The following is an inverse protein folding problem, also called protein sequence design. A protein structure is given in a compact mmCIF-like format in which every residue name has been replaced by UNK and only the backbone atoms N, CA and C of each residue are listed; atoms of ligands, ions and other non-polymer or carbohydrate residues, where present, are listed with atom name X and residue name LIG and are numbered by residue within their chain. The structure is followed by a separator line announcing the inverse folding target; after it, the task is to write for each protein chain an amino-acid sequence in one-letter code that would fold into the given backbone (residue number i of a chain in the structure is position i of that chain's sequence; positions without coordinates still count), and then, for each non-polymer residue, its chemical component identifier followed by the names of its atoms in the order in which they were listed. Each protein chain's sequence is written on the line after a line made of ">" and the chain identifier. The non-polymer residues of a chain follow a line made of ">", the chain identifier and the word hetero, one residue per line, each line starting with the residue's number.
data_IF_105997307269
#
_entry.id   IF_105997307269
#
_cell.length_a   1.000
_cell.length_b   1.000
_cell.length_c   1.000
_cell.angle_alpha   90.00
_cell.angle_beta   90.00
_cell.angle_gamma   90.00
#
_symmetry.space_group_name_H-M   'P 1'
#
loop_
_entity.id
_entity.type
_entity.pdbx_description
1 polymer ?
#
# COMPACT_ATOMS: atom_id res chain seq x y z
N UNK A 1 -39.84 49.70 -7.87
CA UNK A 1 -38.61 48.88 -7.10
C UNK A 1 -39.19 47.50 -7.17
N UNK A 2 -38.23 46.87 -7.88
CA UNK A 2 -38.54 45.46 -7.98
C UNK A 2 -37.41 44.60 -6.92
N UNK A 3 -37.03 44.17 -6.32
CA UNK A 3 -36.95 43.38 -5.94
C UNK A 3 -36.36 42.22 -6.14
N UNK A 4 -35.29 42.29 -6.76
CA UNK A 4 -34.52 40.78 -6.79
C UNK A 4 -33.92 39.98 -6.27
N UNK A 5 -34.88 38.95 -6.30
CA UNK A 5 -34.39 38.01 -5.21
C UNK A 5 -32.73 36.64 -5.86
N UNK A 6 -31.46 36.61 -5.10
CA UNK A 6 -30.94 36.26 -5.38
C UNK A 6 -31.05 34.63 -4.98
N UNK A 7 -31.39 33.53 -5.85
CA UNK A 7 -31.55 32.08 -5.19
C UNK A 7 -30.20 31.85 -5.16
N UNK A 8 -29.61 31.91 -3.67
CA UNK A 8 -28.17 31.26 -4.01
C UNK A 8 -28.14 30.10 -3.94
N UNK A 9 -27.82 29.26 -5.03
CA UNK A 9 -27.60 27.72 -5.52
C UNK A 9 -26.67 27.24 -3.96
N UNK A 10 -27.44 26.80 -3.15
CA UNK A 10 -26.77 26.11 -2.51
C UNK A 10 -26.23 24.39 -2.80
N UNK A 11 -25.01 24.85 -3.60
CA UNK A 11 -24.20 23.41 -4.22
C UNK A 11 -24.16 22.49 -2.67
N UNK A 12 -25.18 21.01 -2.44
CA UNK A 12 -25.10 20.35 -1.94
C UNK A 12 -23.03 20.02 -1.27
N UNK A 13 -23.13 20.09 -0.09
CA UNK A 13 -21.92 19.92 0.26
C UNK A 13 -21.43 18.40 0.13
N UNK A 14 -20.78 17.97 -0.43
CA UNK A 14 -20.54 16.30 -1.09
C UNK A 14 -19.26 15.60 0.15
N UNK A 15 -20.34 14.51 0.50
CA UNK A 15 -19.41 13.75 1.82
C UNK A 15 -17.16 13.72 1.25
N UNK A 16 -17.00 13.27 2.44
CA UNK A 16 -15.51 12.98 2.52
C UNK A 16 -15.19 11.74 1.55
N UNK A 17 -16.37 11.07 2.36
CA UNK A 17 -15.81 9.05 2.16
C UNK A 17 -17.38 8.87 2.50
N UNK A 18 -17.81 8.29 1.53
CA UNK A 18 -19.52 7.40 1.03
C UNK A 18 -19.10 6.17 1.64
N UNK A 19 -19.64 6.38 2.96
CA UNK A 19 -19.26 4.54 3.66
C UNK A 19 -20.40 3.62 3.35
N UNK A 20 -19.69 2.32 2.97
CA UNK A 20 -20.16 1.36 2.15
C UNK A 20 -20.40 0.04 3.25
N UNK A 21 -21.74 -0.47 3.40
CA UNK A 21 -22.11 -1.42 4.18
C UNK A 21 -20.99 -2.60 3.69
N UNK A 22 -20.49 -3.53 4.50
CA UNK A 22 -19.86 -4.10 4.49
C UNK A 22 -20.23 -5.83 5.08
N UNK A 23 -20.11 -7.01 4.44
CA UNK A 23 -20.76 -8.60 5.33
C UNK A 23 -19.62 -8.80 6.06
N UNK A 24 -19.29 -8.14 7.01
CA UNK A 24 -18.09 -8.58 8.06
C UNK A 24 -17.59 -7.24 9.10
N UNK A 25 -16.99 -7.85 10.72
CA UNK A 25 -16.79 -7.11 11.58
C UNK A 25 -15.38 -7.17 11.19
N UNK A 26 -14.63 -7.59 10.78
CA UNK A 26 -13.31 -7.93 10.83
C UNK A 26 -12.36 -6.31 10.55
N UNK A 27 -11.11 -6.23 11.03
CA UNK A 27 -10.32 -5.34 10.59
C UNK A 27 -9.87 -5.41 8.99
N UNK A 28 -10.29 -4.68 8.09
CA UNK A 28 -9.82 -4.77 7.22
C UNK A 28 -8.35 -3.88 6.83
N UNK A 29 -7.57 -4.65 6.02
CA UNK A 29 -6.09 -4.35 6.06
C UNK A 29 -5.30 -3.91 4.95
N UNK A 30 -6.35 -4.56 3.62
CA UNK A 30 -5.84 -4.51 2.40
C UNK A 30 -6.76 -3.86 1.62
N UNK A 31 -6.65 -3.23 0.73
CA UNK A 31 -7.46 -3.07 -0.39
C UNK A 31 -7.06 -2.36 -1.83
N UNK A 32 -7.57 -3.38 -2.86
CA UNK A 32 -7.29 -2.99 -4.08
C UNK A 32 -7.88 -3.01 -5.16
N UNK A 33 -8.18 -1.72 -6.39
CA UNK A 33 -9.26 -1.45 -7.11
C UNK A 33 -8.48 -1.64 -8.46
N UNK A 34 -9.14 -2.76 -9.27
CA UNK A 34 -8.57 -3.36 -10.29
C UNK A 34 -9.82 -2.06 -11.56
N UNK A 35 -10.12 -1.43 -11.30
CA UNK A 35 -10.75 -0.22 -12.09
C UNK A 35 -12.14 -1.48 -12.79
N UNK A 36 -13.18 -0.23 -13.26
CA UNK A 36 -14.06 -1.15 -14.02
C UNK A 36 -15.48 -1.36 -12.94
N UNK A 37 -15.23 -1.22 -11.60
CA UNK A 37 -16.27 -1.27 -10.58
C UNK A 37 -15.87 -2.91 -10.19
N UNK A 38 -14.65 -3.01 -10.17
CA UNK A 38 -13.70 -4.48 -9.29
C UNK A 38 -12.98 -4.07 -8.66
N UNK A 39 -12.99 -4.37 -7.19
CA UNK A 39 -12.61 -4.45 -5.93
C UNK A 39 -12.50 -6.08 -5.28
N UNK A 40 -11.46 -5.71 -4.45
CA UNK A 40 -10.77 -6.64 -3.42
C UNK A 40 -10.77 -5.72 -2.15
N UNK A 41 -10.98 -6.14 -0.66
CA UNK A 41 -10.65 -6.29 0.10
C UNK A 41 -10.23 -7.06 0.87
N UNK A 42 -9.30 -7.46 1.96
CA UNK A 42 -8.03 -8.29 2.67
C UNK A 42 -8.36 -7.54 4.65
N UNK A 43 -8.04 -8.48 5.29
CA UNK A 43 -8.32 -8.50 6.34
C UNK A 43 -8.37 -9.45 7.65
N UNK A 44 -8.58 -9.19 8.49
CA UNK A 44 -8.52 -10.50 9.81
C UNK A 44 -8.94 -11.46 10.07
N UNK A 45 -8.93 -12.44 10.45
CA UNK A 45 -9.46 -13.63 10.62
C UNK A 45 -10.08 -14.87 9.21
N UNK A 46 -9.04 -14.59 8.37
CA UNK A 46 -8.99 -15.21 7.10
C UNK A 46 -10.23 -14.13 6.34
N UNK A 47 -10.66 -12.78 6.47
CA UNK A 47 -11.62 -12.43 5.54
C UNK A 47 -11.19 -11.74 4.77
N UNK A 48 -12.05 -12.02 3.36
CA UNK A 48 -11.57 -11.29 2.09
C UNK A 48 -13.03 -11.15 1.32
N UNK A 49 -13.14 -9.85 0.91
CA UNK A 49 -14.41 -9.11 0.38
C UNK A 49 -13.90 -9.02 -1.11
N UNK A 50 -15.28 -8.85 -2.11
CA UNK A 50 -15.08 -8.58 -3.52
C UNK A 50 -16.14 -8.00 -3.79
N UNK A 51 -16.14 -6.81 -4.71
CA UNK A 51 -17.34 -6.12 -5.28
C UNK A 51 -16.72 -5.97 -6.98
N UNK A 52 -17.69 -5.90 -7.48
CA UNK A 52 -18.11 -5.95 -9.04
C UNK A 52 -18.79 -4.47 -9.89
N UNK A 53 -19.43 -4.10 -8.42
CA UNK A 53 -20.06 -3.18 -8.95
C UNK A 53 -19.85 -1.43 -8.51
N UNK A 54 -18.79 -1.28 -8.55
CA UNK A 54 -18.16 0.02 -7.72
C UNK A 54 -18.18 -0.02 -5.81
N UNK A 55 -18.42 -0.90 -5.12
CA UNK A 55 -18.78 -0.94 -4.11
C UNK A 55 -19.74 -0.66 -3.56
N UNK A 56 -20.60 -0.74 -4.26
CA UNK A 56 -21.92 -0.71 -3.73
C UNK A 56 -22.58 -1.98 -2.91
N UNK A 57 -22.03 -3.15 -3.34
CA UNK A 57 -22.00 -4.38 -2.93
C UNK A 57 -20.88 -5.07 -2.77
N UNK A 58 -20.63 -5.49 -1.37
CA UNK A 58 -19.30 -6.39 -1.36
C UNK A 58 -19.64 -8.09 -0.81
N UNK A 59 -19.54 -8.63 -1.67
CA UNK A 59 -19.77 -10.24 -1.01
C UNK A 59 -18.73 -10.54 -0.16
N UNK A 60 -18.73 -11.86 0.85
CA UNK A 60 -18.14 -12.41 1.17
C UNK A 60 -17.42 -13.41 1.24
N UNK A 61 -16.27 -13.46 0.20
CA UNK A 61 -15.10 -14.46 -0.27
C UNK A 61 -15.35 -15.61 1.06
N UNK A 62 -15.58 -16.96 0.40
CA UNK A 62 -15.12 -18.22 1.00
C UNK A 62 -13.05 -18.18 1.37
N UNK A 63 -13.63 -18.30 3.10
CA UNK A 63 -12.44 -18.11 4.27
C UNK A 63 -10.82 -19.74 3.37
N UNK A 64 -9.83 -18.92 2.84
CA UNK A 64 -8.68 -20.33 2.50
C UNK A 64 -8.78 -20.93 3.38
N UNK A 65 -8.36 -22.16 2.84
CA UNK A 65 -7.66 -23.33 3.59
C UNK A 65 -7.06 -23.12 5.09
N UNK A 66 -7.15 -22.92 6.50
CA UNK A 66 -6.37 -23.10 7.42
C UNK A 66 -6.10 -21.61 7.44
N UNK A 67 -6.72 -20.78 7.24
CA UNK A 67 -6.70 -19.21 7.30
C UNK A 67 -7.34 -18.53 8.34
N UNK A 68 -8.43 -19.20 9.24
CA UNK A 68 -9.61 -18.49 10.00
C UNK A 68 -8.87 -17.42 10.84
N UNK A 69 -7.59 -17.59 11.49
CA UNK A 69 -7.22 -16.76 12.08
C UNK A 69 -6.16 -16.17 11.62
N UNK A 70 -5.73 -16.29 10.44
CA UNK A 70 -4.82 -15.08 9.95
C UNK A 70 -5.41 -13.86 9.62
N UNK A 71 -4.49 -12.75 9.31
CA UNK A 71 -4.31 -11.60 9.60
C UNK A 71 -3.83 -11.31 8.09
N UNK A 72 -5.11 -11.04 7.12
CA UNK A 72 -4.60 -10.54 5.65
C UNK A 72 -4.06 -9.56 5.87
N UNK A 73 -2.87 -8.75 5.72
CA UNK A 73 -2.25 -7.16 5.13
C UNK A 73 -1.97 -7.00 3.95
N UNK A 74 -1.94 -7.77 3.06
CA UNK A 74 -2.00 -7.24 1.59
C UNK A 74 -2.98 -8.17 0.37
N UNK A 75 -3.47 -7.55 -0.79
CA UNK A 75 -4.56 -8.24 -1.37
C UNK A 75 -3.74 -7.56 -2.44
N UNK A 76 -3.77 -8.15 -3.71
CA UNK A 76 -3.64 -7.77 -5.36
C UNK A 76 -4.76 -8.50 -6.34
N UNK A 77 -5.32 -7.88 -6.91
CA UNK A 77 -6.27 -8.46 -7.54
C UNK A 77 -6.04 -7.90 -9.14
N UNK A 78 -6.21 -8.91 -9.81
CA UNK A 78 -5.59 -8.53 -11.56
C UNK A 78 -6.90 -8.67 -12.70
N UNK A 79 -7.85 -8.79 -12.02
CA UNK A 79 -9.65 -8.95 -12.65
C UNK A 79 -10.88 -9.39 -11.43
N UNK A 80 -12.00 -9.67 -11.84
CA UNK A 80 -13.11 -10.25 -11.04
C UNK A 80 -12.65 -11.54 -10.62
N UNK A 81 -11.67 -12.24 -10.95
CA UNK A 81 -11.49 -13.98 -10.59
C UNK A 81 -10.63 -14.18 -9.79
N UNK A 82 -9.37 -13.18 -10.22
CA UNK A 82 -7.62 -13.24 -9.83
C UNK A 82 -7.39 -12.79 -8.97
N UNK A 83 -6.97 -13.44 -8.08
CA UNK A 83 -6.81 -12.30 -6.67
C UNK A 83 -5.33 -13.11 -6.18
N UNK A 84 -4.47 -12.18 -4.89
CA UNK A 84 -3.42 -13.01 -4.49
C UNK A 84 -3.58 -12.27 -3.05
N UNK A 85 -3.63 -13.03 -1.71
CA UNK A 85 -3.56 -12.42 -0.62
C UNK A 85 -2.72 -12.98 0.07
N UNK A 86 -2.22 -11.97 0.93
CA UNK A 86 -0.78 -12.14 1.90
C UNK A 86 -1.29 -12.01 3.54
N UNK A 87 -0.96 -13.08 4.55
CA UNK A 87 -1.03 -13.25 5.64
C UNK A 87 0.19 -12.45 6.21
N UNK A 88 0.26 -11.65 7.86
CA UNK A 88 0.97 -11.47 8.25
C UNK A 88 1.23 -12.04 9.39
N UNK A 89 2.52 -12.39 9.64
CA UNK A 89 3.10 -13.19 10.97
C UNK A 89 3.90 -13.90 11.37
N UNK A 90 4.23 -14.53 12.24
CA UNK A 90 6.05 -14.88 12.38
C UNK A 90 5.53 -16.74 12.13
N UNK A 91 6.71 -16.71 11.34
CA UNK A 91 7.11 -18.11 10.32
C UNK A 91 5.88 -18.63 9.21
N UNK A 92 5.12 -19.72 9.26
CA UNK A 92 4.06 -20.06 8.85
C UNK A 92 3.02 -19.63 9.13
N UNK A 93 2.72 -18.55 9.93
CA UNK A 93 1.51 -17.34 9.52
C UNK A 93 1.99 -16.46 8.47
N UNK A 94 2.46 -16.62 8.24
CA UNK A 94 3.08 -15.73 6.85
C UNK A 94 2.89 -16.96 5.63
N UNK A 95 1.62 -16.41 4.78
CA UNK A 95 1.47 -17.14 3.70
C UNK A 95 0.62 -16.44 2.51
N UNK A 96 1.07 -16.89 1.37
CA UNK A 96 0.23 -16.23 0.35
C UNK A 96 -0.87 -17.08 -0.06
N UNK A 97 -1.91 -17.22 -0.57
CA UNK A 97 -3.29 -17.35 -1.19
C UNK A 97 -3.91 -17.05 -2.62
N UNK A 98 -3.63 -18.01 -3.98
CA UNK A 98 -4.56 -17.13 -5.00
C UNK A 98 -5.66 -17.50 -5.10
N UNK A 99 -6.08 -17.12 -5.67
CA UNK A 99 -8.01 -17.39 -6.35
C UNK A 99 -7.14 -17.14 -8.15
N UNK A 100 -8.47 -18.20 -8.54
CA UNK A 100 -8.72 -17.52 -10.08
C UNK A 100 -10.20 -17.84 -10.80
N UNK A 101 -11.01 -18.16 -9.84
CA UNK A 101 -12.36 -18.23 -9.70
C UNK A 101 -13.49 -17.46 -8.88
N UNK A 102 -13.27 -16.23 -8.55
CA UNK A 102 -13.58 -15.25 -8.12
C UNK A 102 -14.42 -15.58 -6.66
N UNK A 103 -13.01 -16.32 -6.35
CA UNK A 103 -12.31 -16.25 -4.48
C UNK A 103 -13.78 -17.57 -3.79
N UNK A 104 -14.34 -18.70 -5.54
CA UNK A 104 -14.71 -19.89 -5.15
C UNK A 104 -13.92 -20.51 -3.79
N UNK A 105 -12.87 -20.63 -4.56
CA UNK A 105 -11.72 -21.52 -3.94
C UNK A 105 -10.47 -20.96 -4.01
N UNK A 106 -9.36 -21.56 -3.23
CA UNK A 106 -8.19 -20.93 -2.60
C UNK A 106 -6.86 -21.84 -2.53
N UNK A 107 -6.00 -21.67 -3.26
CA UNK A 107 -4.59 -22.31 -3.21
C UNK A 107 -3.55 -21.48 -2.35
N UNK A 108 -3.16 -22.54 -1.45
CA UNK A 108 -1.52 -21.95 -0.65
C UNK A 108 -0.88 -21.95 -1.82
N UNK A 109 -0.28 -21.09 -1.95
CA UNK A 109 1.26 -20.73 -3.25
C UNK A 109 2.30 -20.68 -2.47
N UNK A 110 2.32 -19.76 -1.11
CA UNK A 110 3.89 -20.14 -0.75
C UNK A 110 3.42 -20.15 1.43
N UNK A 111 4.52 -20.60 1.96
CA UNK A 111 4.53 -20.23 3.16
C UNK A 111 6.16 -19.61 3.73
N UNK A 112 5.95 -19.10 4.31
CA UNK A 112 7.50 -18.46 5.00
C UNK A 112 7.91 -19.59 5.47
N UNK A 113 9.06 -20.01 5.12
CA UNK A 113 10.34 -20.76 5.46
C UNK A 113 11.20 -20.58 6.74
N UNK A 114 11.42 -19.38 6.63
CA UNK A 114 11.98 -18.82 7.98
C UNK A 114 10.95 -18.71 9.29
N UNK A 115 11.47 -19.70 10.46
CA UNK A 115 10.66 -19.80 11.49
C UNK A 115 10.35 -18.24 11.80
N UNK A 116 11.37 -17.79 12.32
CA UNK A 116 11.62 -15.95 13.23
C UNK A 116 10.85 -15.26 12.30
N UNK A 117 10.72 -15.41 10.57
CA UNK A 117 10.40 -14.07 9.57
C UNK A 117 9.21 -13.69 9.58
N UNK A 118 8.95 -12.63 9.09
CA UNK A 118 7.71 -12.08 9.18
C UNK A 118 7.54 -11.47 7.69
N UNK A 119 6.08 -11.55 6.77
CA UNK A 119 5.91 -11.09 5.80
C UNK A 119 5.44 -9.69 6.10
N UNK A 120 5.73 -8.67 5.09
CA UNK A 120 5.30 -6.78 5.06
C UNK A 120 4.59 -6.93 4.37
N UNK A 121 5.07 -7.04 3.07
CA UNK A 121 4.38 -6.59 1.65
C UNK A 121 4.38 -7.83 0.62
N UNK A 122 4.02 -7.55 -0.02
CA UNK A 122 4.35 -8.00 -1.53
C UNK A 122 3.92 -7.75 -2.65
N UNK A 123 4.26 -7.53 -3.89
CA UNK A 123 4.16 -6.88 -5.24
C UNK A 123 4.24 -7.99 -6.30
N UNK A 124 3.21 -8.06 -6.87
CA UNK A 124 3.24 -9.20 -8.56
C UNK A 124 4.32 -8.14 -9.65
N UNK A 125 4.66 -8.77 -10.26
CA UNK A 125 5.70 -8.59 -11.36
C UNK A 125 5.73 -9.62 -12.74
N UNK A 126 6.57 -9.27 -13.71
CA UNK A 126 6.41 -10.02 -14.80
C UNK A 126 7.41 -9.62 -15.59
N UNK A 127 8.48 -10.48 -15.74
CA UNK A 127 9.57 -10.41 -16.77
C UNK A 127 9.15 -10.29 -18.29
N UNK A 128 8.22 -10.33 -18.78
CA UNK A 128 7.66 -10.14 -19.80
C UNK A 128 6.63 -8.98 -20.16
N UNK A 129 5.49 -8.87 -19.84
CA UNK A 129 4.66 -8.32 -19.92
C UNK A 129 3.59 -7.18 -18.89
N UNK A 130 4.25 -6.88 -17.96
CA UNK A 130 3.71 -6.20 -16.74
C UNK A 130 3.46 -6.99 -15.38
N UNK A 131 2.05 -6.66 -15.00
CA UNK A 131 1.87 -7.44 -13.73
C UNK A 131 1.11 -8.79 -13.98
N UNK A 132 1.79 -9.95 -13.48
CA UNK A 132 1.44 -11.06 -13.54
C UNK A 132 0.63 -11.32 -12.14
N UNK A 133 -0.11 -12.47 -11.98
CA UNK A 133 -0.42 -13.22 -10.98
C UNK A 133 0.53 -14.60 -11.06
N UNK A 134 1.70 -15.08 -11.64
CA UNK A 134 2.09 -15.68 -11.78
C UNK A 134 3.49 -15.74 -11.10
N UNK A 135 3.83 -14.57 -10.95
CA UNK A 135 5.08 -13.54 -10.34
C UNK A 135 4.73 -13.28 -9.44
N UNK A 136 5.84 -13.13 -7.80
CA UNK A 136 5.47 -11.63 -7.19
C UNK A 136 7.18 -11.64 -6.70
N UNK A 137 7.20 -10.52 -6.00
CA UNK A 137 8.23 -10.26 -4.88
C UNK A 137 7.70 -10.07 -3.45
N UNK A 138 8.38 -10.55 -2.21
CA UNK A 138 7.80 -10.46 -1.12
C UNK A 138 8.85 -10.21 -0.07
N UNK A 139 8.55 -8.79 0.78
CA UNK A 139 9.12 -7.99 1.41
C UNK A 139 8.97 -9.08 2.64
N UNK A 140 9.83 -9.00 3.42
CA UNK A 140 9.94 -9.38 5.45
C UNK A 140 10.73 -8.97 5.70
N UNK A 141 10.72 -8.87 7.19
CA UNK A 141 12.04 -8.81 8.21
C UNK A 141 12.93 -9.01 7.91
N UNK A 142 14.04 -8.65 8.44
CA UNK A 142 15.08 -9.14 8.55
C UNK A 142 15.64 -10.39 9.67
N UNK A 143 16.42 -11.95 8.52
CA UNK A 143 16.23 -12.79 9.85
C UNK A 143 17.88 -12.99 9.75
N UNK A 144 18.16 -13.06 10.84
CA UNK A 144 19.98 -13.43 11.02
C UNK A 144 20.84 -12.11 10.54
N UNK A 145 20.13 -10.72 9.95
CA UNK A 145 20.81 -9.56 9.75
C UNK A 145 20.86 -10.21 8.49
N UNK A 146 19.75 -10.63 7.41
CA UNK A 146 19.95 -10.71 5.98
C UNK A 146 18.18 -10.57 6.04
N UNK A 147 18.25 -9.20 5.07
CA UNK A 147 16.94 -8.89 4.40
C UNK A 147 15.68 -9.87 3.52
N UNK A 148 14.90 -10.33 3.71
CA UNK A 148 14.11 -11.42 3.37
C UNK A 148 13.31 -10.69 1.96
N UNK A 149 13.71 -10.80 1.28
CA UNK A 149 13.28 -10.25 -0.10
C UNK A 149 13.25 -11.72 -1.24
N UNK A 150 12.03 -12.16 -1.27
CA UNK A 150 11.63 -13.08 -1.85
C UNK A 150 10.83 -13.05 -3.21
N UNK A 151 11.30 -14.11 -3.67
CA UNK A 151 10.45 -14.44 -5.13
C UNK A 151 9.88 -15.99 -5.15
N UNK A 152 8.65 -15.65 -5.70
CA UNK A 152 7.65 -16.67 -6.04
C UNK A 152 7.44 -17.03 -7.33
N UNK A 153 7.28 -18.02 -8.10
CA UNK A 153 7.10 -17.95 -9.08
C UNK A 153 5.67 -19.71 -9.52
N UNK A 154 5.00 -19.39 -9.98
CA UNK A 154 3.82 -20.37 -10.44
C UNK A 154 4.71 -21.26 -11.20
N UNK A 155 4.17 -22.82 -11.14
CA UNK A 155 4.95 -23.99 -12.38
C UNK A 155 6.09 -24.00 -12.01
N UNK A 156 6.88 -23.56 -11.02
CA UNK A 156 8.00 -24.25 -10.73
C UNK A 156 7.83 -25.10 -9.62
N UNK A 157 7.41 -26.58 -10.06
CA UNK A 157 7.10 -27.82 -9.07
C UNK A 157 8.50 -27.55 -7.82
N UNK A 158 9.54 -27.28 -7.73
CA UNK A 158 10.41 -27.87 -6.15
C UNK A 158 11.00 -26.52 -5.96
N UNK A 159 10.78 -25.35 -6.34
CA UNK A 159 11.92 -24.30 -5.98
C UNK A 159 10.74 -23.41 -4.73
N UNK A 160 11.43 -23.73 -3.50
CA UNK A 160 11.62 -22.78 -2.46
C UNK A 160 11.69 -21.69 -2.79
N UNK A 161 10.64 -20.48 -2.57
CA UNK A 161 11.16 -19.33 -2.10
C UNK A 161 12.69 -19.15 -2.36
N UNK A 162 13.20 -18.49 -3.83
CA UNK A 162 14.18 -17.79 -3.62
C UNK A 162 14.88 -16.61 -3.78
N UNK A 163 15.52 -16.59 -2.11
CA UNK A 163 15.98 -15.24 -1.80
C UNK A 163 17.12 -14.32 -3.07
N UNK A 164 15.88 -13.81 -3.69
CA UNK A 164 16.18 -13.00 -5.15
C UNK A 164 17.33 -12.27 -4.97
N UNK A 165 17.19 -11.79 -3.64
CA UNK A 165 18.64 -10.79 -3.65
C UNK A 165 19.16 -11.36 -2.59
N UNK A 166 20.77 -11.36 -1.93
CA UNK A 166 21.21 -11.08 -1.11
C UNK A 166 21.95 -9.69 -1.51
N UNK A 167 21.35 -8.68 -0.06
CA UNK A 167 22.18 -7.28 -0.47
C UNK A 167 23.51 -7.80 -0.32
N UNK A 168 24.25 -6.70 -1.16
CA UNK A 168 26.06 -7.17 -0.44
C UNK A 168 26.17 -6.07 0.48
N UNK A 169 24.82 -6.07 1.51
CA UNK A 169 25.41 -5.69 3.08
C UNK A 169 24.82 -6.43 3.39
N UNK A 170 25.01 -6.82 4.73
CA UNK A 170 24.23 -7.99 6.16
C UNK A 170 23.15 -5.91 6.10
N UNK A 171 22.00 -6.35 6.43
CA UNK A 171 20.96 -5.89 6.92
C UNK A 171 21.23 -5.08 8.02
N UNK A 172 20.57 -3.91 8.61
CA UNK A 172 20.96 -3.65 10.04
C UNK A 172 20.53 -4.38 11.28
N UNK A 173 20.96 -4.30 12.43
CA UNK A 173 20.57 -4.45 13.69
C UNK A 173 18.99 -4.49 13.45
N UNK A 174 17.95 -5.30 13.89
CA UNK A 174 16.64 -5.12 14.16
C UNK A 174 15.92 -4.01 12.67
N UNK A 175 16.60 -4.07 11.46
CA UNK A 175 15.88 -4.13 10.59
C UNK A 175 14.57 -4.67 9.99
N UNK A 176 13.75 -4.04 9.88
CA UNK A 176 12.23 -4.47 9.31
C UNK A 176 11.90 -3.18 8.49
N UNK A 177 10.41 -4.02 8.31
CA UNK A 177 9.12 -3.07 7.53
C UNK A 177 8.05 -3.05 8.43
N UNK A 178 6.99 -2.38 7.84
CA UNK A 178 5.69 -2.44 8.29
C UNK A 178 4.56 -2.87 7.56
N UNK A 179 4.56 -3.88 7.77
CA UNK A 179 2.56 -4.68 7.37
C UNK A 179 1.75 -3.90 7.39
N UNK A 180 1.29 -2.68 7.21
CA UNK A 180 0.35 -1.93 7.04
C UNK A 180 -0.58 -1.72 6.00
N UNK A 181 -0.37 -1.80 5.26
CA UNK A 181 -1.47 -1.58 3.82
C UNK A 181 -1.01 -2.49 2.46
N UNK A 182 0.31 -3.12 3.06
CA UNK A 182 0.75 -3.78 1.19
C UNK A 182 1.66 -2.52 0.63
N UNK A 183 2.08 -1.47 1.40
CA UNK A 183 2.33 -0.67 0.35
C UNK A 183 4.34 0.40 0.86
N UNK A 184 4.93 -0.81 0.93
CA UNK A 184 5.80 -0.51 1.60
C UNK A 184 6.78 -1.34 0.26
N UNK A 185 6.29 -1.76 -0.48
CA UNK A 185 7.11 -2.64 -1.73
C UNK A 185 6.55 -2.03 -2.80
N UNK A 186 7.55 -1.45 -3.98
CA UNK A 186 6.81 -1.01 -5.48
C UNK A 186 7.67 -1.98 -6.31
N UNK A 187 7.05 -2.41 -6.86
CA UNK A 187 8.09 -3.14 -8.60
C UNK A 187 7.76 -1.79 -9.72
N UNK A 188 8.69 -1.17 -10.29
CA UNK A 188 8.24 -0.08 -11.05
C UNK A 188 8.92 -0.75 -12.36
N UNK A 189 7.59 -0.96 -13.63
CA UNK A 189 8.59 -0.91 -14.97
C UNK A 189 9.45 0.49 -15.70
N UNK A 190 10.67 0.10 -15.47
CA UNK A 190 11.88 1.34 -15.80
C UNK A 190 11.67 1.56 -17.55
N UNK A 191 11.69 0.41 -17.82
CA UNK A 191 11.64 0.47 -19.81
C UNK A 191 11.98 -0.77 -20.09
N UNK A 192 12.00 -0.98 -21.95
CA UNK A 192 12.12 -1.66 -22.29
C UNK A 192 13.09 -1.64 -22.97
N UNK A 193 14.03 -2.48 -22.97
CA UNK A 193 15.51 -2.97 -23.70
C UNK A 193 15.70 -4.05 -24.56
N UNK A 194 16.07 -4.13 -25.42
CA UNK A 194 16.13 -5.21 -26.62
C UNK A 194 14.87 -6.13 -25.98
N UNK A 195 13.87 -6.28 -26.51
CA UNK A 195 12.76 -6.46 -26.12
C UNK A 195 12.42 -7.45 -24.77
N UNK A 196 13.67 -7.27 -23.60
CA UNK A 196 13.36 -6.90 -22.11
C UNK A 196 12.86 -6.12 -21.68
N UNK A 197 12.08 -6.27 -20.40
CA UNK A 197 11.69 -5.70 -19.56
C UNK A 197 12.69 -5.28 -18.47
N UNK A 198 12.74 -3.93 -18.03
CA UNK A 198 13.74 -3.94 -16.86
C UNK A 198 13.11 -2.95 -15.66
N UNK A 199 13.06 -4.05 -14.40
CA UNK A 199 12.50 -3.31 -13.47
C UNK A 199 13.26 -2.51 -12.48
N UNK A 200 12.87 -1.89 -11.80
CA UNK A 200 13.01 -1.26 -10.23
C UNK A 200 12.09 -1.79 -8.78
N UNK A 201 12.92 -2.59 -8.28
CA UNK A 201 12.08 -2.80 -7.15
C UNK A 201 12.81 -1.47 -5.82
N UNK A 202 11.73 -0.89 -5.25
CA UNK A 202 11.82 -0.20 -3.99
C UNK A 202 11.57 -0.36 -2.65
N UNK A 203 11.89 -0.51 -1.70
CA UNK A 203 10.92 -0.76 -0.61
C UNK A 203 11.49 0.26 0.62
N UNK A 204 10.78 0.56 1.73
CA UNK A 204 10.78 0.74 2.93
C UNK A 204 11.02 0.04 3.61
N UNK A 205 12.37 0.05 4.66
CA UNK A 205 12.49 -0.63 6.00
C UNK A 205 12.94 0.69 6.56
N UNK A 206 13.62 0.00 8.16
CA UNK A 206 13.76 0.99 9.46
C UNK A 206 14.76 0.00 10.74
N UNK A 207 14.77 0.96 11.61
CA UNK A 207 15.42 0.13 12.53
C UNK A 207 15.08 1.29 13.55
N UNK A 208 15.11 0.81 14.88
CA UNK A 208 14.64 2.09 15.98
C UNK A 208 14.74 3.15 15.84
N UNK A 209 16.46 3.61 15.43
CA UNK A 209 16.97 4.98 15.07
C UNK A 209 16.87 5.48 13.68
N UNK A 210 17.01 4.98 12.54
CA UNK A 210 17.04 4.96 11.27
C UNK A 210 15.70 4.63 10.25
N UNK A 211 15.44 4.79 9.36
CA UNK A 211 14.18 4.52 8.21
C UNK A 211 14.65 5.42 6.80
N UNK A 212 14.45 3.90 6.16
CA UNK A 212 15.39 3.84 4.70
C UNK A 212 14.45 3.39 3.56
N UNK A 213 14.29 4.39 2.66
CA UNK A 213 14.05 3.91 0.85
C UNK A 213 15.20 3.12 -0.10
N UNK A 214 15.22 1.88 0.10
CA UNK A 214 16.02 1.04 -0.84
C UNK A 214 15.29 0.72 -2.07
N UNK A 215 16.38 0.79 -2.89
CA UNK A 215 15.99 0.78 -4.91
C UNK A 215 17.20 -0.30 -5.26
N UNK A 216 16.34 -1.40 -6.07
CA UNK A 216 17.61 -2.14 -6.98
C UNK A 216 16.90 -1.83 -8.11
N UNK A 217 17.68 -1.55 -9.08
CA UNK A 217 17.64 -1.86 -10.85
C UNK A 217 18.12 -3.26 -10.78
N UNK A 218 17.18 -4.14 -12.06
CA UNK A 218 17.79 -5.05 -12.89
C UNK A 218 18.34 -4.71 -14.01
N UNK A 219 19.61 -4.51 -14.33
CA UNK A 219 20.55 -4.55 -15.45
C UNK A 219 20.48 -5.82 -15.69
N UNK A 220 19.78 -6.22 -16.44
CA UNK A 220 19.23 -7.39 -16.70
C UNK A 220 20.47 -7.16 -18.99
N UNK A 221 21.82 -7.29 -18.01
CA UNK A 221 22.51 -7.47 -19.14
C UNK A 221 22.94 -8.75 -20.51
N UNK A 222 22.73 -9.50 -21.29
CA UNK A 222 22.63 -10.70 -21.98
C UNK A 222 23.60 -11.41 -21.43
N UNK A 223 24.78 -11.20 -20.86
CA UNK A 223 25.94 -11.86 -19.72
C UNK A 223 25.90 -12.40 -18.53
N UNK A 224 24.30 -12.17 -17.78
CA UNK A 224 24.41 -12.31 -16.89
C UNK A 224 23.34 -12.73 -15.98
N UNK A 225 23.40 -13.70 -15.03
CA UNK A 225 22.25 -14.38 -14.72
C UNK A 225 21.99 -13.19 -13.39
N UNK A 226 20.53 -13.28 -12.55
CA UNK A 226 20.42 -12.27 -12.19
C UNK A 226 21.84 -10.84 -11.82
N UNK A 227 21.55 -9.98 -12.31
CA UNK A 227 22.57 -9.32 -12.33
C UNK A 227 21.65 -8.24 -11.11
N UNK A 228 22.13 -8.16 -10.33
CA UNK A 228 20.91 -7.06 -9.81
C UNK A 228 22.68 -6.08 -9.14
N UNK A 229 22.47 -4.98 -10.22
CA UNK A 229 23.15 -3.91 -9.51
C UNK A 229 22.90 -2.55 -8.96
N UNK A 230 23.19 -2.67 -8.09
CA UNK A 230 23.45 -1.37 -7.39
C UNK A 230 22.06 -1.14 -6.40
N UNK A 231 21.91 -1.90 -4.78
CA UNK A 231 21.52 -1.42 -3.75
C UNK A 231 21.84 0.17 -3.48
N UNK A 232 20.80 1.01 -3.70
CA UNK A 232 20.52 2.43 -3.18
C UNK A 232 20.21 2.12 -2.15
N UNK A 233 20.70 2.46 -0.81
CA UNK A 233 19.94 2.45 0.70
C UNK A 233 20.39 3.83 1.14
N UNK A 234 19.00 5.15 0.95
CA UNK A 234 18.79 6.08 1.16
C UNK A 234 18.15 7.03 2.62
N UNK A 235 18.69 7.25 3.21
CA UNK A 235 18.29 7.48 4.59
C UNK A 235 16.84 8.54 4.94
N UNK A 236 15.45 9.07 5.06
CA UNK A 236 14.26 9.45 4.92
C UNK A 236 14.34 10.12 6.03
N UNK A 237 14.59 11.77 6.41
CA UNK A 237 14.21 12.35 7.27
C UNK A 237 12.96 12.02 7.40
N UNK A 238 12.63 10.88 8.58
CA UNK A 238 10.55 10.57 9.22
C UNK A 238 11.24 10.46 10.04
N UNK A 239 9.87 10.12 10.88
CA UNK A 239 9.78 9.26 12.76
C UNK A 239 10.58 8.67 12.69
N UNK A 240 11.32 8.23 13.91
CA UNK A 240 12.27 7.19 13.90
C UNK A 240 12.62 7.06 15.50
N UNK A 241 13.46 6.61 16.31
CA UNK A 241 13.40 6.53 17.56
C UNK A 241 12.71 4.98 18.89
N UNK A 242 11.74 4.87 18.11
CA UNK A 242 11.12 3.64 18.37
C UNK A 242 10.52 2.41 17.58
N UNK A 243 10.44 1.47 17.55
CA UNK A 243 9.54 0.36 16.86
C UNK A 243 8.28 0.12 16.25
N UNK A 244 7.47 1.95 17.28
CA UNK A 244 6.48 1.61 16.52
C UNK A 244 6.23 3.38 15.29
N UNK A 245 7.74 3.85 15.22
CA UNK A 245 7.36 4.93 14.39
C UNK A 245 8.48 4.44 13.07
N UNK A 246 8.41 5.15 11.94
CA UNK A 246 8.59 4.97 10.31
C UNK A 246 7.89 4.97 9.59
N UNK A 247 8.25 4.25 8.31
CA UNK A 247 7.63 4.84 6.72
C UNK A 247 6.85 3.12 6.68
N UNK A 248 5.09 3.83 6.74
CA UNK A 248 3.99 2.53 6.48
C UNK A 248 3.65 2.52 4.84
N UNK A 249 4.00 3.55 3.94
CA UNK A 249 3.51 3.49 2.67
C UNK A 249 4.66 4.43 2.22
N UNK A 250 4.54 4.00 0.76
CA UNK A 250 4.92 5.19 -0.11
C UNK A 250 4.10 4.90 -1.88
N UNK A 251 4.31 5.90 -2.26
CA UNK A 251 4.11 5.85 -4.15
C UNK A 251 4.71 6.86 -4.33
N UNK A 252 5.01 6.40 -6.04
CA UNK A 252 5.40 7.24 -6.93
C UNK A 252 4.65 7.75 -7.84
N UNK A 253 4.28 9.42 -8.45
CA UNK A 253 3.25 9.21 -9.35
C UNK A 253 3.89 9.32 -10.97
N UNK A 254 5.52 9.45 -11.02
CA UNK A 254 6.61 9.27 -11.75
C UNK A 254 7.87 8.44 -11.22
N UNK A 255 8.67 8.09 -11.81
CA UNK A 255 9.95 7.92 -11.68
C UNK A 255 10.71 8.61 -10.90
N UNK A 256 10.18 10.09 -10.95
CA UNK A 256 11.23 10.56 -9.94
C UNK A 256 10.37 11.48 -8.88
N UNK A 257 9.07 11.75 -8.89
CA UNK A 257 7.89 12.49 -7.71
C UNK A 257 7.71 11.31 -6.43
N UNK A 258 7.91 11.14 -5.52
CA UNK A 258 7.12 9.93 -4.52
C UNK A 258 7.02 10.90 -3.52
N UNK A 259 6.37 10.41 -2.69
CA UNK A 259 6.20 10.53 -1.41
C UNK A 259 6.01 9.59 -0.56
N UNK A 260 6.54 9.38 0.91
CA UNK A 260 6.36 8.49 1.65
C UNK A 260 6.19 9.21 2.92
N UNK A 261 4.84 8.21 3.83
CA UNK A 261 4.29 8.55 4.47
C UNK A 261 4.45 7.84 6.17
N UNK A 262 4.15 8.06 7.01
CA UNK A 262 4.12 7.61 8.18
C UNK A 262 3.94 7.88 9.56
N UNK A 263 5.14 7.95 10.52
CA UNK A 263 4.89 8.77 12.25
C UNK A 263 5.19 7.15 12.97
N UNK A 264 4.94 7.81 14.04
CA UNK A 264 4.13 6.49 15.16
C UNK A 264 2.93 6.23 15.71
N UNK A 265 2.54 4.95 15.06
CA UNK A 265 1.37 4.76 15.01
C UNK A 265 1.03 4.66 16.83
N UNK A 266 1.96 4.87 17.63
CA UNK A 266 1.82 4.65 18.96
C UNK A 266 1.38 6.14 19.83
N UNK A 267 1.70 7.41 18.97
CA UNK A 267 1.23 8.51 18.92
C UNK A 267 0.66 9.25 18.00
N UNK A 268 -0.43 8.66 17.27
CA UNK A 268 -1.36 8.93 16.08
C UNK A 268 -1.36 10.34 16.12
N UNK A 269 -1.22 11.50 16.90
CA UNK A 269 -1.73 12.90 16.90
C UNK A 269 -0.53 13.77 16.50
N UNK A 270 1.01 12.88 16.91
CA UNK A 270 1.84 13.58 16.66
C UNK A 270 2.18 13.87 15.08
N UNK A 271 1.90 15.15 14.35
CA UNK A 271 2.16 15.26 13.14
C UNK A 271 4.12 15.76 12.72
N UNK A 272 4.75 15.28 13.70
CA UNK A 272 6.24 15.95 13.21
C UNK A 272 7.03 14.41 12.49
N UNK A 273 7.54 15.02 10.95
CA UNK A 273 7.88 14.00 10.71
C UNK A 273 7.20 12.86 10.30
N UNK A 274 6.03 13.31 9.54
CA UNK A 274 5.20 12.09 9.35
C UNK A 274 5.17 12.24 7.80
N UNK A 275 5.78 12.89 6.81
CA UNK A 275 5.78 13.08 5.79
C UNK A 275 7.12 13.23 5.13
N UNK A 276 7.45 12.99 4.08
CA UNK A 276 8.93 13.30 2.90
C UNK A 276 8.43 13.00 1.98
N UNK A 277 8.86 13.80 0.88
CA UNK A 277 8.82 13.53 -0.65
C UNK A 277 10.15 13.89 -1.08
N UNK A 278 10.16 13.06 -2.68
CA UNK A 278 11.68 13.38 -3.48
C UNK A 278 11.02 14.21 -5.48
N UNK A 279 11.45 14.59 -5.45
CA UNK A 279 11.92 14.90 -7.32
C UNK A 279 12.68 14.64 -7.73
N UNK A 280 13.57 13.28 -7.33
CA UNK A 280 14.46 12.89 -7.94
C UNK A 280 14.96 10.85 -8.18
N UNK A 281 13.71 10.79 -8.07
CA UNK A 281 13.88 9.05 -8.10
C UNK A 281 14.14 8.58 -6.86
N UNK A 282 13.99 9.10 -5.47
CA UNK A 282 14.08 8.68 -3.71
C UNK A 282 15.84 8.32 -3.64
N UNK A 283 16.32 9.77 -4.69
CA UNK A 283 18.00 9.58 -4.19
C UNK A 283 18.23 11.06 -3.30
N UNK A 284 17.22 11.64 -3.03
CA UNK A 284 17.45 12.33 -1.91
C UNK A 284 15.56 12.32 -1.68
N UNK A 285 15.43 12.97 -0.40
CA UNK A 285 14.61 12.89 0.52
C UNK A 285 14.11 14.09 1.35
N UNK A 286 13.03 15.23 1.58
CA UNK A 286 12.31 16.59 2.09
C UNK A 286 11.40 16.39 2.89
N UNK A 287 11.79 16.66 4.42
CA UNK A 287 10.24 16.77 4.82
C UNK A 287 9.22 17.24 4.16
N UNK A 288 8.07 17.34 4.24
CA UNK A 288 7.22 18.18 4.14
C UNK A 288 7.21 19.37 5.36
N UNK A 289 7.27 20.77 4.72
CA UNK A 289 7.09 21.91 5.33
C UNK A 289 5.93 21.91 5.98
N UNK A 290 4.78 21.53 5.72
CA UNK A 290 3.29 21.28 6.11
C UNK A 290 3.15 19.73 6.21
N UNK A 291 3.50 19.39 7.26
CA UNK A 291 3.03 17.76 7.47
C UNK A 291 2.07 17.26 7.20
N UNK A 292 1.43 16.17 7.63
CA UNK A 292 0.03 15.91 7.43
C UNK A 292 -0.44 15.84 9.14
N UNK A 293 -1.67 15.51 9.60
CA UNK A 293 -2.29 15.85 10.93
C UNK A 293 -2.05 14.56 11.85
N UNK A 294 -0.82 13.91 12.15
CA UNK A 294 -0.39 12.79 12.55
C UNK A 294 -0.20 11.59 11.41
N UNK A 295 -0.13 10.45 12.42
CA UNK A 295 0.70 9.45 11.97
C UNK A 295 -0.53 8.84 10.65
N UNK A 296 0.31 8.16 9.33
CA UNK A 296 -0.27 7.98 8.58
C UNK A 296 -0.27 5.97 8.11
N UNK A 297 -1.11 5.89 7.36
CA UNK A 297 -0.99 3.95 7.10
C UNK A 297 -1.29 3.99 5.41
N UNK A 298 -1.40 5.27 4.81
CA UNK A 298 -1.16 4.79 3.56
C UNK A 298 -1.60 5.83 3.01
N UNK A 299 -0.53 6.04 1.15
CA UNK A 299 -0.36 7.22 0.78
C UNK A 299 -0.87 6.74 -0.92
N UNK A 300 -1.53 7.31 -1.59
CA UNK A 300 -2.05 7.57 -3.25
C UNK A 300 -1.81 8.74 -3.79
N UNK A 301 -2.23 8.78 -5.06
CA UNK A 301 -2.15 9.97 -6.34
C UNK A 301 -3.29 9.48 -6.92
N UNK A 302 -4.27 10.78 -6.94
CA UNK A 302 -5.24 10.84 -8.32
C UNK A 302 -4.53 11.59 -8.76
N UNK A 303 -4.49 10.60 -10.46
CA UNK A 303 -3.79 11.40 -11.93
C UNK A 303 -5.26 12.44 -11.84
N UNK A 304 -6.45 11.98 -11.67
CA UNK A 304 -7.51 12.66 -12.71
C UNK A 304 -7.90 14.03 -11.95
N UNK A 305 -7.35 14.44 -10.72
CA UNK A 305 -7.46 16.02 -9.60
C UNK A 305 -5.95 16.22 -9.91
N UNK A 306 -5.06 15.69 -10.08
CA UNK A 306 -3.57 16.03 -9.30
C UNK A 306 -3.55 15.76 -7.83
N UNK A 307 -4.21 15.02 -7.18
CA UNK A 307 -4.25 15.19 -5.47
C UNK A 307 -3.72 14.21 -5.34
N UNK A 308 -2.92 14.35 -4.08
CA UNK A 308 -1.63 13.57 -3.03
C UNK A 308 -2.96 13.03 -2.19
N UNK A 309 -3.33 11.98 -1.75
CA UNK A 309 -4.50 11.72 -0.48
C UNK A 309 -3.72 10.73 0.44
N UNK A 310 -3.50 11.03 1.86
CA UNK A 310 -3.12 10.05 2.76
C UNK A 310 -3.96 9.85 3.59
N UNK A 311 -4.09 8.49 4.31
CA UNK A 311 -5.44 8.56 5.49
C UNK A 311 -4.92 7.62 6.52
N UNK A 312 -5.22 7.78 7.19
CA UNK A 312 -4.72 7.21 8.84
C UNK A 312 -6.00 7.32 10.00
N UNK A 313 -5.23 7.03 11.46
CA UNK A 313 -6.93 7.09 12.60
C UNK A 313 -7.40 7.93 12.43
N UNK A 314 -6.32 9.91 12.03
CA UNK A 314 -6.66 11.16 12.73
C UNK A 314 -7.53 11.63 11.89
N UNK A 315 -7.95 10.89 9.97
CA UNK A 315 -8.09 11.82 9.81
C UNK A 315 -8.09 11.35 7.94
N UNK A 316 -7.76 12.55 6.71
CA UNK A 316 -7.47 12.17 5.52
C UNK A 316 -7.19 13.62 5.15
N UNK A 317 -5.58 13.39 4.93
CA UNK A 317 -5.19 14.68 4.62
C UNK A 317 -4.71 14.89 2.79
N UNK A 318 -4.78 15.74 2.53
CA UNK A 318 -4.21 16.03 0.68
C UNK A 318 -3.30 17.33 0.73
N UNK A 319 -2.67 17.19 -0.64
CA UNK A 319 -1.18 17.72 -1.11
C UNK A 319 -1.63 17.91 -2.69
N UNK A 320 -1.60 19.16 -3.10
CA UNK A 320 -1.61 19.39 -4.80
C UNK A 320 -0.15 20.27 -5.00
N UNK A 321 0.80 19.91 -4.29
CA UNK A 321 2.05 20.87 -4.56
C UNK A 321 2.94 19.41 -4.04
N UNK A 322 3.05 18.10 -4.36
CA UNK A 322 3.82 17.15 -4.50
C UNK A 322 4.57 16.97 -2.67
N UNK A 323 3.55 16.88 -2.29
CA UNK A 323 3.65 16.72 -0.72
C UNK A 323 4.69 17.21 -0.02
N UNK A 324 4.83 18.79 -0.19
CA UNK A 324 5.55 19.78 0.41
C UNK A 324 4.42 20.20 1.25
N UNK A 325 3.05 20.45 1.18
CA UNK A 325 2.06 21.11 2.59
C UNK A 325 0.72 20.35 2.37
N UNK A 326 0.49 19.87 3.07
CA UNK A 326 -0.22 19.16 3.35
C UNK A 326 -2.16 19.53 4.22
N UNK A 327 -2.85 19.59 4.00
CA UNK A 327 -4.39 19.86 4.71
C UNK A 327 -5.36 18.94 4.95
N UNK A 328 -5.51 18.86 5.84
CA UNK A 328 -6.93 18.17 6.44
C UNK A 328 -8.27 18.02 5.21
N UNK A 329 -8.26 17.10 4.60
CA UNK A 329 -9.71 16.95 3.93
C UNK A 329 -11.01 17.23 4.71
N UNK A 330 -11.67 18.15 4.73
CA UNK A 330 -12.96 18.83 5.48
C UNK A 330 -13.87 17.85 5.75
N UNK A 331 -14.40 17.18 6.56
CA UNK A 331 -15.83 16.58 6.57
C UNK A 331 -16.70 17.63 5.81
N UNK A 332 -17.61 17.19 4.69
CA UNK A 332 -18.91 17.65 4.41
C UNK A 332 -20.06 17.85 5.97
N UNK A 333 -21.11 19.05 5.72
CA UNK A 333 -21.67 19.17 7.26
C UNK A 333 -22.68 18.08 6.87
N UNK A 334 -22.59 17.02 5.65
CA UNK A 334 -23.79 15.84 5.65
C UNK A 334 -23.06 14.55 6.36
N UNK A 335 -21.43 14.87 6.21
CA UNK A 335 -20.51 13.90 6.66
C UNK A 335 -20.95 12.92 7.97
N UNK A 336 -20.70 11.85 8.74
CA UNK A 336 -20.54 11.40 10.11
C UNK A 336 -19.05 12.27 10.60
N UNK A 337 -19.44 12.36 12.03
CA UNK A 337 -18.08 13.23 12.62
C UNK A 337 -16.78 12.68 12.34
N UNK A 338 -16.92 11.29 11.79
CA UNK A 338 -15.68 10.12 12.02
C UNK A 338 -15.40 9.55 10.76
N UNK A 339 -16.30 10.28 9.18
CA UNK A 339 -16.43 9.54 7.99
C UNK A 339 -15.26 9.62 7.22
N UNK A 340 -13.71 10.69 7.69
CA UNK A 340 -12.72 10.77 7.38
C UNK A 340 -12.05 9.80 8.61
N UNK A 341 -11.95 9.36 9.38
CA UNK A 341 -10.78 8.36 10.23
C UNK A 341 -10.71 7.16 10.23
N UNK A 342 -9.96 6.49 10.93
CA UNK A 342 -9.95 5.37 11.52
C UNK A 342 -9.64 4.29 9.88
N UNK A 343 -9.08 4.75 9.00
CA UNK A 343 -8.13 4.30 7.37
C UNK A 343 -7.29 3.31 7.84
N UNK A 344 -6.98 1.91 7.39
CA UNK A 344 -5.78 1.54 7.56
C UNK A 344 -5.29 1.39 5.95
N UNK A 345 -5.48 1.36 4.59
CA UNK A 345 -5.21 0.86 3.51
C UNK A 345 -5.99 1.94 2.74
N UNK A 346 -5.59 2.12 1.53
CA UNK A 346 -6.32 2.80 0.43
C UNK A 346 -5.65 2.48 -0.96
N UNK A 347 -6.66 2.20 -1.91
CA UNK A 347 -6.78 2.57 -3.30
C UNK A 347 -7.73 2.92 -4.00
N UNK A 348 -7.52 3.55 -4.37
CA UNK A 348 -7.82 5.05 -4.66
C UNK A 348 -9.14 4.15 -6.18
N UNK A 349 -10.79 4.80 -6.15
CA UNK A 349 -11.27 5.40 -4.87
C UNK A 349 -11.81 4.60 -3.73
N UNK A 350 -11.38 3.73 -3.04
CA UNK A 350 -11.62 2.85 -2.27
C UNK A 350 -10.49 3.27 -0.74
N UNK A 351 -11.06 3.27 0.14
CA UNK A 351 -10.21 2.89 1.34
C UNK A 351 -11.17 2.10 2.73
N UNK A 352 -10.21 1.16 3.77
CA UNK A 352 -10.63 0.68 4.02
C UNK A 352 -10.10 0.57 5.32
N UNK A 353 -10.92 0.29 6.40
CA UNK A 353 -10.49 0.36 8.06
C UNK A 353 -11.08 -0.95 8.88
N UNK A 354 -11.04 -0.97 10.61
CA UNK A 354 -11.34 -1.78 11.11
C UNK A 354 -13.17 -1.71 11.54
N UNK A 355 -13.67 -2.68 12.08
CA UNK A 355 -14.81 -2.88 11.79
C UNK A 355 -15.37 -3.37 11.05
N UNK A 356 -14.97 -3.83 9.64
CA UNK A 356 -15.34 -3.79 8.29
C UNK A 356 -16.16 -2.70 7.52
N UNK A 357 -14.88 -1.47 8.10
CA UNK A 357 -15.18 -0.04 7.83
C UNK A 357 -14.56 -0.13 6.17
N UNK A 358 -15.58 0.32 4.98
CA UNK A 358 -15.36 0.55 3.76
C UNK A 358 -15.64 2.14 3.37
N UNK A 359 -14.98 2.95 2.58
CA UNK A 359 -15.73 4.16 2.25
C UNK A 359 -14.82 4.13 0.55
N UNK A 360 -15.77 5.29 -0.20
CA UNK A 360 -15.33 5.28 -1.37
C UNK A 360 -15.40 6.99 -1.37
N UNK A 361 -14.14 7.75 -1.66
CA UNK A 361 -13.95 9.03 -1.90
C UNK A 361 -14.56 9.67 -3.24
N UNK A 362 -15.56 10.83 -2.70
CA UNK A 362 -16.30 11.39 -3.19
C UNK A 362 -15.69 12.16 -3.98
N UNK A 363 -15.93 12.35 -5.68
CA UNK A 363 -14.84 13.12 -6.38
C UNK A 363 -15.45 14.66 -6.07
N UNK A 364 -16.02 15.19 -5.46
CA UNK A 364 -16.37 16.55 -5.57
C UNK A 364 -16.05 16.89 -4.18
N UNK A 365 -15.57 16.22 -3.21
CA UNK A 365 -15.20 16.10 -2.33
C UNK A 365 -13.56 17.33 -2.12
N UNK A 366 -12.84 16.46 -3.16
CA UNK A 366 -11.83 16.91 -4.09
C UNK A 366 -11.51 18.32 -4.82
N UNK A 367 -12.46 18.63 -5.49
CA UNK A 367 -13.00 20.08 -5.62
C UNK A 367 -13.12 20.70 -5.12
N UNK A 368 -14.40 20.54 -4.41
CA UNK A 368 -14.39 21.80 -3.33
C UNK A 368 -13.14 22.37 -2.39
N UNK A 369 -12.16 21.12 -2.47
CA UNK A 369 -10.80 21.63 -1.38
C UNK A 369 -9.61 22.37 -2.56
N UNK A 370 -9.96 22.59 -3.99
CA UNK A 370 -8.99 23.64 -4.37
C UNK A 370 -9.37 25.19 -4.39
N UNK A 371 -10.51 25.55 -3.69
CA UNK A 371 -10.52 26.98 -3.19
C UNK A 371 -10.32 27.43 -2.12
#
# INVERSE_FOLDING_TARGET
>A
MRAAILLALTLPASAQWSLQPAPTTADLRGIDNVGNGIAWASGSGGTVLHTEDGGKTWQRCTTPPDAEKLDFRGIQAFDANTAIVMSSGKGDLSRLYKTTDGCQTWKLVATNPEKSGFWDSFAPYSDCCGLSADETLILGDSVDRKLQLWEWKEGWEERELELSYQAKGNSLPDEGSFAASNSVLEVATTAQVDKKWKYSFRWASGTPDHVFISSVRDENTATCEPCVEELSRVEVPMASGTSSAGIFSFAFRTDFVGIAVGGDFQKPTVSSKTCSWTSDGGMNWILSTTPPHGYRSAVAYDAATKTWITVGPNGTDISTDDGRNWRALKPSPTDTPDAGRTWNALSLPFVVGPHGRIGILEPEALKASAK
#
